data_IF_681767354727
#
_entry.id   IF_681767354727
#
_cell.length_a   1.000
_cell.length_b   1.000
_cell.length_c   1.000
_cell.angle_alpha   90.00
_cell.angle_beta   90.00
_cell.angle_gamma   90.00
#
_symmetry.space_group_name_H-M   'P 1'
#
loop_
_entity.id
_entity.type
_entity.pdbx_description
1 polymer ?
#
# COMPACT_ATOMS: atom_id res chain seq x y z
N UNK A 1 34.99 -7.23 -23.62
CA UNK A 1 33.02 -6.96 -23.78
C UNK A 1 32.22 -8.25 -24.27
N UNK A 2 31.87 -8.90 -23.48
CA UNK A 2 30.98 -9.96 -24.18
C UNK A 2 30.03 -9.53 -24.60
N UNK A 3 29.84 -10.07 -25.87
CA UNK A 3 28.24 -9.72 -26.71
C UNK A 3 27.18 -10.06 -25.71
N UNK A 4 26.99 -11.29 -24.80
CA UNK A 4 25.99 -11.53 -24.29
C UNK A 4 25.68 -10.27 -23.08
N UNK A 5 26.78 -9.96 -22.64
CA UNK A 5 27.17 -8.58 -21.13
C UNK A 5 26.03 -7.62 -21.93
N UNK A 6 26.39 -7.13 -23.42
CA UNK A 6 25.75 -6.37 -24.42
C UNK A 6 24.04 -6.52 -24.34
N UNK A 7 23.85 -7.60 -24.90
CA UNK A 7 22.78 -7.70 -24.84
C UNK A 7 21.55 -7.70 -23.90
N UNK A 8 22.40 -8.55 -22.81
CA UNK A 8 21.84 -8.55 -21.16
C UNK A 8 21.47 -6.86 -20.72
N UNK A 9 22.69 -6.11 -20.77
CA UNK A 9 22.44 -4.50 -20.27
C UNK A 9 21.25 -3.65 -20.94
N UNK A 10 21.39 -4.16 -22.55
CA UNK A 10 20.04 -3.33 -23.16
C UNK A 10 18.69 -3.59 -23.68
N UNK A 11 19.20 -4.75 -22.54
CA UNK A 11 17.10 -5.53 -22.59
C UNK A 11 16.50 -4.16 -22.27
N UNK A 12 14.91 -4.05 -22.49
CA UNK A 12 13.80 -3.02 -22.18
C UNK A 12 13.47 -3.69 -21.09
N UNK A 13 14.01 -3.28 -19.65
CA UNK A 13 13.49 -4.11 -18.48
C UNK A 13 11.42 -3.81 -18.36
N UNK A 14 11.24 -4.83 -18.12
CA UNK A 14 9.76 -4.79 -18.16
C UNK A 14 9.42 -3.96 -16.74
N UNK A 15 8.32 -3.47 -17.53
CA UNK A 15 7.73 -2.06 -16.48
C UNK A 15 6.80 -2.75 -15.51
N UNK A 16 8.13 -2.06 -14.23
CA UNK A 16 7.78 -2.81 -13.02
C UNK A 16 7.42 -1.28 -12.11
N UNK A 17 6.66 -1.35 -11.23
CA UNK A 17 6.43 -0.10 -10.55
C UNK A 17 7.57 -0.09 -9.68
N UNK A 18 7.87 1.37 -9.45
CA UNK A 18 9.39 1.72 -8.74
C UNK A 18 8.55 1.13 -7.15
N UNK A 19 7.12 1.12 -6.69
CA UNK A 19 6.81 0.06 -5.56
C UNK A 19 7.27 -1.47 -5.43
N UNK A 20 7.30 -1.54 -6.35
CA UNK A 20 7.33 -3.43 -6.26
C UNK A 20 8.76 -3.48 -6.38
N UNK A 21 9.35 -2.70 -7.18
CA UNK A 21 11.38 -2.80 -6.84
C UNK A 21 11.80 -2.47 -5.55
N UNK A 22 11.48 -1.85 -4.59
CA UNK A 22 11.09 -1.50 -3.22
C UNK A 22 10.37 -1.75 -2.11
N UNK A 23 9.32 -2.73 -2.73
CA UNK A 23 8.91 -3.38 -1.26
C UNK A 23 8.91 -3.61 0.00
N UNK A 24 10.54 -4.52 -0.21
CA UNK A 24 10.77 -4.97 1.06
C UNK A 24 11.36 -3.44 1.92
N UNK A 25 11.75 -2.55 1.52
CA UNK A 25 12.28 -1.19 1.79
C UNK A 25 11.17 -0.27 2.64
N UNK A 26 10.12 -0.45 1.78
CA UNK A 26 8.90 -0.10 1.59
C UNK A 26 8.43 -0.70 3.23
N UNK A 27 7.94 -2.06 3.61
CA UNK A 27 7.62 -2.80 4.46
C UNK A 27 8.37 -2.44 5.69
N UNK A 28 9.58 -2.96 5.62
CA UNK A 28 10.68 -2.13 6.53
C UNK A 28 10.32 -0.97 6.51
N UNK A 29 10.30 0.03 6.68
CA UNK A 29 9.95 1.68 6.70
C UNK A 29 8.61 1.37 7.79
N UNK A 30 7.87 0.87 7.18
CA UNK A 30 6.26 0.73 7.73
C UNK A 30 6.38 -0.15 9.15
N UNK A 31 6.99 -1.20 9.46
CA UNK A 31 6.95 -1.74 10.69
C UNK A 31 8.14 -0.69 11.88
N UNK A 32 9.10 0.13 11.07
CA UNK A 32 9.32 1.15 11.94
C UNK A 32 8.50 2.11 12.28
N UNK A 33 7.22 2.07 12.11
CA UNK A 33 6.69 3.27 12.12
C UNK A 33 6.74 4.36 11.71
N UNK A 34 7.63 4.70 10.11
CA UNK A 34 7.72 5.39 9.95
C UNK A 34 6.65 5.64 9.03
N UNK A 35 6.04 7.36 8.91
CA UNK A 35 4.88 7.83 8.24
C UNK A 35 5.23 7.64 6.71
N UNK A 36 3.91 7.63 5.50
CA UNK A 36 3.68 7.41 4.82
C UNK A 36 4.68 8.77 3.38
N UNK A 37 4.80 9.65 4.33
CA UNK A 37 5.83 10.64 3.86
C UNK A 37 7.30 10.54 3.70
N UNK A 38 7.35 10.07 5.08
CA UNK A 38 8.63 9.73 5.48
C UNK A 38 9.29 8.52 4.20
N UNK A 39 8.56 7.54 4.30
CA UNK A 39 8.95 6.47 3.15
C UNK A 39 9.39 6.70 1.60
N UNK A 40 8.33 8.16 0.86
CA UNK A 40 8.38 8.99 -0.31
C UNK A 40 9.24 9.01 -0.35
N UNK A 41 9.74 10.19 1.29
CA UNK A 41 11.33 11.03 0.70
C UNK A 41 12.33 9.67 0.95
N UNK A 42 12.25 9.03 1.59
CA UNK A 42 13.27 7.69 1.24
C UNK A 42 13.29 7.27 -0.17
N UNK A 43 12.43 6.67 -0.84
CA UNK A 43 12.14 6.22 -2.01
C UNK A 43 12.76 7.39 -3.13
N UNK A 44 12.44 8.88 -3.10
CA UNK A 44 12.88 9.85 -3.32
C UNK A 44 14.67 9.79 -3.58
N UNK A 45 14.77 9.97 -2.38
CA UNK A 45 16.37 9.68 -2.24
C UNK A 45 16.90 8.96 -3.24
N UNK A 46 16.32 6.97 -3.29
CA UNK A 46 17.02 6.18 -3.95
C UNK A 46 16.61 6.16 -5.49
N UNK A 47 15.58 6.38 -5.91
CA UNK A 47 15.71 6.06 -6.98
C UNK A 47 15.45 7.93 -7.91
N UNK A 48 16.54 7.21 -8.98
CA UNK A 48 16.55 8.51 -10.23
C UNK A 48 15.62 9.13 -10.75
N UNK A 49 14.07 8.53 -10.53
CA UNK A 49 12.71 9.17 -10.98
C UNK A 49 12.06 9.37 -10.17
N UNK A 50 11.30 10.66 -9.64
CA UNK A 50 10.82 11.44 -8.66
C UNK A 50 9.13 10.87 -9.56
N UNK A 51 9.14 10.82 -10.33
CA UNK A 51 7.35 10.49 -11.01
C UNK A 51 6.66 9.58 -10.46
N UNK A 52 5.38 9.87 -10.13
CA UNK A 52 4.42 9.11 -9.47
C UNK A 52 4.90 8.60 -8.07
N UNK A 53 5.94 9.13 -7.59
CA UNK A 53 6.21 8.65 -5.78
C UNK A 53 5.18 10.42 -5.15
N UNK A 54 4.14 9.88 -4.86
CA UNK A 54 3.91 10.32 -3.55
C UNK A 54 3.07 9.52 -2.83
N UNK A 55 2.71 10.27 -1.61
CA UNK A 55 1.85 9.79 -0.50
C UNK A 55 0.93 9.06 -1.11
N UNK A 56 -0.47 9.88 -1.82
CA UNK A 56 -1.60 9.00 -1.96
C UNK A 56 -1.04 7.86 -3.06
N UNK A 57 -0.28 7.87 -3.86
CA UNK A 57 0.33 6.90 -5.02
C UNK A 57 0.68 5.51 -4.12
N UNK A 58 1.87 5.55 -2.75
CA UNK A 58 1.80 4.31 -2.05
C UNK A 58 0.63 4.34 -1.19
N UNK A 59 -0.12 5.00 -0.35
CA UNK A 59 -1.28 4.31 -0.25
C UNK A 59 -2.40 3.83 -1.12
N UNK A 60 -2.31 4.12 -2.30
CA UNK A 60 -3.27 3.42 -2.95
C UNK A 60 -2.50 2.30 -3.58
N UNK A 61 -0.94 2.00 -3.36
CA UNK A 61 -0.80 0.54 -4.17
C UNK A 61 -0.66 0.00 -2.63
N UNK A 62 -0.41 0.23 -1.36
CA UNK A 62 -0.62 -0.87 -0.32
C UNK A 62 -2.03 -1.23 -0.05
N UNK A 63 -3.04 -0.20 -0.29
CA UNK A 63 -4.48 -0.63 -0.55
C UNK A 63 -4.51 -1.83 -1.34
N UNK A 64 -4.21 -2.02 -2.59
CA UNK A 64 -4.19 -2.66 -3.89
C UNK A 64 -3.33 -4.19 -3.56
N UNK A 65 -2.50 -4.06 -2.84
CA UNK A 65 -1.68 -5.47 -2.38
C UNK A 65 -2.47 -5.74 -1.09
N UNK A 66 -3.34 -4.91 -0.05
CA UNK A 66 -3.80 -5.99 0.75
C UNK A 66 -5.23 -6.60 0.29
N UNK A 67 -5.74 -5.93 -0.98
CA UNK A 67 -7.21 -6.23 -2.01
C UNK A 67 -6.60 -7.63 -2.96
N UNK A 68 -5.66 -8.19 -2.91
CA UNK A 68 -4.86 -8.95 -3.66
C UNK A 68 -4.59 -10.50 -2.95
N UNK A 69 -4.07 -10.06 -1.63
CA UNK A 69 -4.49 -10.94 -0.79
C UNK A 69 -5.68 -11.58 -0.37
N UNK A 70 -6.66 -10.57 0.39
CA UNK A 70 -7.92 -10.91 0.92
C UNK A 70 -8.62 -11.76 -0.28
N UNK A 71 -8.29 -11.73 -1.64
CA UNK A 71 -9.22 -11.92 -2.92
C UNK A 71 -8.83 -13.91 -2.76
N UNK A 72 -7.60 -14.07 -2.75
CA UNK A 72 -6.88 -15.45 -2.65
C UNK A 72 -7.35 -15.75 -1.51
N UNK A 73 -7.93 -15.67 -0.48
CA UNK A 73 -7.67 -16.38 1.13
C UNK A 73 -9.72 -16.99 0.62
N UNK A 74 -10.32 -16.42 -0.31
CA UNK A 74 -11.70 -16.83 0.03
C UNK A 74 -12.10 -18.01 -0.60
N UNK A 75 -10.94 -18.95 -0.93
CA UNK A 75 -11.20 -20.66 -0.94
C UNK A 75 -10.61 -21.17 -0.62
N UNK A 76 -10.95 -20.89 0.66
CA UNK A 76 -10.16 -22.12 1.72
C UNK A 76 -11.96 -22.79 2.38
N UNK A 77 -11.83 -24.12 2.32
CA UNK A 77 -13.11 -24.19 2.88
C UNK A 77 -13.64 -24.23 4.08
N UNK A 78 -14.82 -23.49 4.46
CA UNK A 78 -15.39 -22.68 5.57
C UNK A 78 -16.21 -24.51 6.20
N UNK A 79 -15.31 -25.48 6.56
CA UNK A 79 -16.03 -26.48 7.69
C UNK A 79 -15.49 -26.86 9.09
N UNK A 80 -14.53 -25.84 9.37
CA UNK A 80 -13.85 -25.97 11.03
C UNK A 80 -13.57 -24.74 11.45
N UNK A 81 -14.39 -23.57 11.37
CA UNK A 81 -14.26 -22.33 12.37
C UNK A 81 -15.54 -22.26 12.94
N UNK A 82 -15.81 -22.89 13.91
CA UNK A 82 -16.70 -22.70 15.01
C UNK A 82 -15.88 -21.97 16.01
N UNK A 83 -16.48 -20.88 16.61
CA UNK A 83 -15.82 -20.01 17.69
C UNK A 83 -15.19 -19.05 17.24
N UNK A 84 -15.58 -17.88 16.70
CA UNK A 84 -15.73 -16.53 16.90
C UNK A 84 -17.22 -15.81 16.30
N UNK A 85 -17.88 -15.73 17.24
CA UNK A 85 -19.34 -15.28 17.45
C UNK A 85 -19.27 -14.00 18.07
N UNK A 86 -18.53 -13.03 17.58
CA UNK A 86 -18.71 -11.18 18.01
C UNK A 86 -19.77 -10.66 17.40
N UNK A 87 -21.33 -10.78 18.13
CA UNK A 87 -22.46 -9.91 17.80
C UNK A 87 -22.48 -8.34 16.86
N UNK A 88 -23.12 -8.07 15.88
CA UNK A 88 -23.83 -7.17 15.47
C UNK A 88 -23.55 -5.91 15.86
N UNK A 89 -23.36 -4.50 15.45
CA UNK A 89 -23.39 -3.19 14.99
C UNK A 89 -23.22 -2.83 13.82
N UNK A 90 -24.08 -2.29 13.12
CA UNK A 90 -23.70 -1.56 12.26
C UNK A 90 -23.66 -0.09 12.77
N UNK A 91 -22.48 0.24 12.87
CA UNK A 91 -21.85 1.65 12.96
C UNK A 91 -22.25 2.58 11.77
N UNK A 92 -23.37 3.10 11.37
CA UNK A 92 -23.68 4.35 10.80
C UNK A 92 -22.07 5.74 10.50
N UNK A 93 -21.79 5.74 9.67
CA UNK A 93 -21.03 6.96 9.54
C UNK A 93 -21.16 8.34 10.86
N UNK A 94 -20.12 8.60 11.75
CA UNK A 94 -20.55 9.79 12.56
C UNK A 94 -20.45 11.23 11.41
N UNK A 95 -21.47 11.91 11.54
CA UNK A 95 -21.61 13.23 10.65
C UNK A 95 -20.56 13.88 11.84
N UNK A 96 -19.69 14.52 11.69
CA UNK A 96 -18.87 15.33 12.58
C UNK A 96 -19.35 16.84 12.35
N UNK A 97 -20.11 17.44 11.24
CA UNK A 97 -20.46 18.59 11.30
C UNK A 97 -21.53 19.42 12.06
N UNK A 98 -22.65 17.94 12.55
CA UNK A 98 -23.82 18.44 13.33
C UNK A 98 -23.94 18.96 14.81
N UNK A 99 -22.55 18.98 15.19
CA UNK A 99 -22.52 20.02 16.34
C UNK A 99 -21.74 21.62 16.16
N UNK A 100 -21.65 21.92 14.74
CA UNK A 100 -20.99 22.64 14.71
C UNK A 100 -21.53 23.94 14.51
N UNK A 101 -22.91 23.71 14.57
CA UNK A 101 -23.85 25.19 14.16
C UNK A 101 -24.44 25.48 15.63
N UNK A 102 -24.02 26.48 16.45
CA UNK A 102 -24.89 26.85 17.28
C UNK A 102 -23.72 27.58 18.29
N UNK A 103 -23.38 28.78 17.68
CA UNK A 103 -23.45 29.99 18.76
C UNK A 103 -22.88 31.13 17.92
N UNK A 104 -24.13 31.57 17.24
CA UNK A 104 -24.57 33.35 17.40
C UNK A 104 -25.14 33.78 17.87
N UNK A 105 -24.36 34.43 19.20
CA UNK A 105 -24.72 35.89 19.77
C UNK A 105 -25.55 37.21 19.05
#
# INVERSE_FOLDING_TARGET
MNINDFISNNKPRSKKSIFDEHLEDINKLLDLDYSQKQVIEYLKSKCKSKAGLSEQNLSSYLKKSKTKITKKDKNINIDNSKDLIIEDGQKKPIDFFANLKGNKN
#
